data_IF_053827229476
#
_entry.id   IF_053827229476
#
_cell.length_a   1.000
_cell.length_b   1.000
_cell.length_c   1.000
_cell.angle_alpha   90.00
_cell.angle_beta   90.00
_cell.angle_gamma   90.00
#
_symmetry.space_group_name_H-M   'P 1'
#
loop_
_entity.id
_entity.type
_entity.pdbx_description
1 polymer ?
#
# COMPACT_ATOMS: atom_id res chain seq x y z
N UNK A 1 -50.18 -7.38 -20.34
CA UNK A 1 -50.98 -5.68 -20.31
C UNK A 1 -51.24 -6.10 -21.81
N UNK A 2 -52.19 -5.17 -22.26
CA UNK A 2 -52.73 -4.84 -23.52
C UNK A 2 -52.52 -3.58 -23.61
N UNK A 3 -51.76 -3.26 -24.69
CA UNK A 3 -50.79 -2.00 -24.87
C UNK A 3 -51.53 -1.14 -25.78
N UNK A 4 -52.90 -1.05 -26.17
CA UNK A 4 -53.33 -0.89 -27.44
C UNK A 4 -54.63 -0.68 -26.03
N UNK A 5 -55.44 -1.09 -25.75
CA UNK A 5 -56.07 -0.87 -25.04
C UNK A 5 -56.06 -0.04 -23.48
N UNK A 6 -54.59 -0.25 -22.96
CA UNK A 6 -54.16 0.35 -21.72
C UNK A 6 -54.45 -0.46 -20.50
N UNK A 7 -55.23 -1.64 -20.60
CA UNK A 7 -55.53 -2.11 -19.31
C UNK A 7 -54.41 -3.28 -18.67
N UNK A 8 -53.88 -3.52 -17.99
CA UNK A 8 -53.29 -4.35 -17.08
C UNK A 8 -53.89 -5.70 -16.51
N UNK A 9 -53.65 -6.60 -15.98
CA UNK A 9 -53.99 -7.74 -15.31
C UNK A 9 -51.99 -8.79 -14.58
N UNK A 10 -52.49 -9.21 -14.05
CA UNK A 10 -51.22 -9.99 -13.17
C UNK A 10 -51.76 -11.52 -13.21
N UNK A 11 -50.80 -12.47 -13.72
CA UNK A 11 -50.83 -13.45 -13.44
C UNK A 11 -51.10 -14.17 -12.18
N UNK A 12 -51.88 -15.02 -12.02
CA UNK A 12 -52.18 -15.84 -10.48
C UNK A 12 -51.19 -17.14 -10.40
N UNK A 13 -50.98 -17.64 -9.37
CA UNK A 13 -49.93 -18.63 -9.15
C UNK A 13 -50.35 -19.60 -10.11
N UNK A 14 -51.09 -20.29 -10.24
CA UNK A 14 -51.12 -21.23 -11.58
C UNK A 14 -50.57 -20.85 -12.79
N UNK A 15 -50.15 -20.07 -13.29
CA UNK A 15 -49.76 -19.45 -14.78
C UNK A 15 -51.44 -19.04 -15.29
N UNK A 16 -52.49 -18.91 -14.65
CA UNK A 16 -53.32 -18.43 -15.67
C UNK A 16 -54.08 -16.75 -15.42
N UNK A 17 -54.48 -16.03 -16.46
CA UNK A 17 -54.27 -14.54 -16.15
C UNK A 17 -55.66 -14.53 -17.20
N UNK A 18 -56.81 -13.12 -17.03
CA UNK A 18 -57.28 -12.88 -17.87
C UNK A 18 -57.66 -11.00 -17.68
N UNK A 19 -57.71 -10.84 -19.28
CA UNK A 19 -57.20 -9.62 -19.40
C UNK A 19 -58.36 -9.51 -20.69
N UNK A 20 -59.38 -8.38 -20.93
CA UNK A 20 -60.06 -7.77 -21.92
C UNK A 20 -59.19 -7.20 -22.72
N UNK A 21 -59.19 -7.62 -24.22
CA UNK A 21 -58.99 -7.92 -25.62
C UNK A 21 -59.63 -8.10 -26.70
N UNK A 22 -59.17 -7.26 -27.81
CA UNK A 22 -59.72 -7.45 -29.11
C UNK A 22 -58.99 -8.16 -30.37
N UNK A 23 -59.36 -8.57 -31.26
CA UNK A 23 -58.64 -8.97 -32.56
C UNK A 23 -57.95 -7.76 -32.83
N UNK A 24 -56.54 -8.11 -33.24
CA UNK A 24 -55.63 -6.67 -33.56
C UNK A 24 -54.78 -6.45 -32.29
N UNK A 25 -55.10 -6.68 -31.02
CA UNK A 25 -54.66 -5.63 -30.19
C UNK A 25 -53.14 -6.57 -29.49
N UNK A 26 -52.72 -5.66 -28.69
CA UNK A 26 -51.06 -6.01 -28.56
C UNK A 26 -51.12 -6.26 -27.12
N UNK A 27 -50.78 -7.95 -26.83
CA UNK A 27 -50.25 -8.15 -25.13
C UNK A 27 -48.97 -7.89 -25.25
N UNK A 28 -48.37 -7.25 -23.93
CA UNK A 28 -46.95 -7.47 -23.55
C UNK A 28 -46.97 -8.43 -22.30
N UNK A 29 -46.38 -9.33 -22.28
CA UNK A 29 -46.00 -10.07 -21.07
C UNK A 29 -44.86 -9.85 -20.78
N UNK A 30 -44.86 -9.54 -19.47
CA UNK A 30 -43.59 -9.46 -18.70
C UNK A 30 -43.36 -9.89 -17.68
N UNK A 31 -42.14 -10.02 -17.08
CA UNK A 31 -41.80 -10.31 -15.96
C UNK A 31 -40.19 -10.84 -15.10
N UNK A 32 -39.88 -10.81 -14.26
CA UNK A 32 -38.74 -10.77 -13.27
C UNK A 32 -38.05 -12.18 -14.10
N UNK A 33 -38.98 -13.58 -14.28
CA UNK A 33 -38.33 -14.77 -14.66
C UNK A 33 -38.26 -14.74 -16.10
N UNK A 34 -39.03 -14.07 -16.91
CA UNK A 34 -38.88 -14.90 -18.25
C UNK A 34 -39.11 -12.97 -19.20
N UNK A 35 -38.53 -13.44 -20.11
CA UNK A 35 -38.12 -12.30 -21.66
C UNK A 35 -39.28 -11.96 -21.70
N UNK A 36 -39.43 -10.73 -21.96
CA UNK A 36 -40.92 -9.65 -22.49
C UNK A 36 -41.14 -10.55 -24.01
N UNK A 37 -42.30 -10.55 -24.06
CA UNK A 37 -42.88 -11.42 -25.20
C UNK A 37 -44.04 -10.40 -25.89
N UNK A 38 -44.50 -9.70 -26.77
CA UNK A 38 -45.43 -9.43 -27.35
C UNK A 38 -46.26 -10.09 -28.41
N UNK A 39 -46.88 -10.27 -27.88
CA UNK A 39 -47.88 -11.23 -29.09
C UNK A 39 -49.25 -10.50 -29.83
N UNK A 40 -49.45 -9.93 -30.87
CA UNK A 40 -50.46 -9.70 -31.66
C UNK A 40 -51.56 -10.41 -31.87
N UNK A 41 -52.40 -10.18 -31.14
CA UNK A 41 -53.97 -11.40 -31.13
C UNK A 41 -54.57 -11.24 -32.86
N UNK A 42 -55.30 -12.52 -33.39
CA UNK A 42 -55.77 -12.56 -34.36
C UNK A 42 -57.24 -12.97 -33.36
N UNK A 43 -58.50 -12.88 -34.78
CA UNK A 43 -59.79 -13.31 -34.45
C UNK A 43 -59.76 -14.95 -34.20
N UNK A 44 -58.49 -15.10 -34.50
CA UNK A 44 -58.63 -17.32 -34.08
C UNK A 44 -58.38 -17.40 -32.90
N UNK A 45 -57.33 -16.39 -32.10
CA UNK A 45 -56.96 -16.48 -30.83
C UNK A 45 -57.50 -16.14 -29.63
N UNK A 46 -58.80 -14.86 -30.35
CA UNK A 46 -59.78 -14.40 -29.38
C UNK A 46 -61.30 -15.49 -29.62
N UNK A 47 -61.33 -16.57 -30.43
CA UNK A 47 -62.39 -17.51 -30.66
C UNK A 47 -62.28 -18.81 -29.96
N UNK A 48 -60.51 -18.95 -29.42
CA UNK A 48 -60.46 -19.91 -28.54
C UNK A 48 -60.78 -19.51 -26.93
N UNK A 49 -61.52 -20.71 -26.43
CA UNK A 49 -61.82 -20.60 -25.06
C UNK A 49 -60.61 -20.13 -24.32
N UNK A 50 -59.14 -20.86 -24.83
CA UNK A 50 -57.82 -21.07 -23.66
C UNK A 50 -56.66 -20.45 -24.44
N UNK A 51 -56.33 -19.11 -24.66
CA UNK A 51 -55.00 -19.24 -25.33
C UNK A 51 -53.74 -18.97 -24.48
N UNK A 52 -53.06 -19.92 -25.40
CA UNK A 52 -51.56 -20.50 -24.23
C UNK A 52 -50.43 -19.86 -25.10
N UNK A 53 -49.40 -19.26 -24.23
CA UNK A 53 -48.34 -18.64 -24.56
C UNK A 53 -47.01 -19.20 -23.92
N UNK A 54 -46.15 -19.94 -24.52
CA UNK A 54 -44.80 -19.64 -24.57
C UNK A 54 -43.84 -18.57 -24.00
N UNK A 55 -43.55 -18.57 -22.91
CA UNK A 55 -42.71 -17.43 -22.39
C UNK A 55 -41.28 -17.99 -22.30
N UNK A 56 -40.39 -17.48 -23.06
CA UNK A 56 -38.92 -17.92 -22.68
C UNK A 56 -38.56 -17.27 -21.17
N UNK A 57 -37.49 -18.02 -20.45
CA UNK A 57 -37.44 -17.84 -19.62
C UNK A 57 -35.86 -16.99 -19.60
N UNK A 58 -35.71 -15.53 -18.89
CA UNK A 58 -35.07 -15.29 -18.90
C UNK A 58 -33.74 -15.87 -18.08
N UNK A 59 -32.85 -16.27 -19.55
CA UNK A 59 -31.63 -17.25 -18.81
C UNK A 59 -30.40 -16.05 -18.43
N UNK A 60 -30.94 -15.89 -16.99
CA UNK A 60 -29.60 -15.06 -16.53
C UNK A 60 -28.46 -15.83 -16.47
N UNK A 61 -27.73 -15.86 -17.40
CA UNK A 61 -26.30 -16.44 -17.47
C UNK A 61 -25.81 -15.44 -16.59
N UNK A 62 -25.45 -16.27 -15.11
CA UNK A 62 -24.41 -15.62 -13.76
C UNK A 62 -23.39 -14.92 -14.69
N UNK A 63 -22.73 -14.26 -14.08
CA UNK A 63 -21.22 -13.95 -15.16
C UNK A 63 -20.69 -15.03 -14.63
N UNK A 64 -19.79 -15.42 -14.94
CA UNK A 64 -18.75 -17.29 -14.38
C UNK A 64 -17.85 -16.12 -14.03
N UNK A 65 -18.03 -15.96 -12.45
CA UNK A 65 -16.72 -15.70 -11.74
C UNK A 65 -16.18 -16.68 -11.45
N UNK A 66 -14.99 -16.17 -12.78
CA UNK A 66 -13.60 -17.36 -12.51
C UNK A 66 -13.01 -16.73 -11.39
N UNK A 67 -13.29 -17.61 -10.41
CA UNK A 67 -12.52 -17.92 -9.30
C UNK A 67 -11.07 -18.19 -9.33
N UNK A 68 -10.25 -17.53 -9.93
CA UNK A 68 -9.19 -18.15 -10.08
C UNK A 68 -8.75 -18.07 -8.78
N UNK A 69 -7.97 -19.46 -8.76
CA UNK A 69 -6.55 -19.96 -7.53
C UNK A 69 -5.90 -19.41 -6.78
N UNK A 70 -6.05 -18.38 -7.37
CA UNK A 70 -5.89 -16.84 -6.35
C UNK A 70 -7.02 -16.71 -5.38
N UNK A 71 -7.09 -17.46 -4.91
CA UNK A 71 -7.24 -17.09 -3.79
C UNK A 71 -5.96 -16.12 -3.21
N UNK A 72 -5.69 -14.90 -3.22
CA UNK A 72 -4.64 -14.42 -2.74
C UNK A 72 -5.56 -14.13 -1.25
N UNK A 73 -5.51 -15.35 -0.55
CA UNK A 73 -5.54 -14.83 1.35
C UNK A 73 -5.02 -14.12 0.91
N UNK A 74 -5.15 -12.66 1.17
CA UNK A 74 -4.83 -11.79 2.06
C UNK A 74 -3.72 -12.20 3.10
N UNK A 75 -3.46 -13.39 3.10
CA UNK A 75 -1.97 -13.49 3.71
C UNK A 75 -0.89 -12.85 3.28
N UNK A 76 -0.80 -11.14 4.35
CA UNK A 76 -0.04 -10.34 4.60
C UNK A 76 0.47 -10.00 2.66
N UNK A 77 -0.87 -9.44 2.13
CA UNK A 77 -0.96 -8.35 0.82
C UNK A 77 -0.23 -6.96 1.41
N UNK A 78 0.71 -7.08 1.22
CA UNK A 78 1.41 -5.93 1.47
C UNK A 78 1.95 -5.18 3.06
N UNK A 79 3.17 -5.44 3.44
CA UNK A 79 3.42 -4.30 5.09
C UNK A 79 3.03 -5.09 6.20
N UNK A 80 3.77 -6.25 6.39
CA UNK A 80 4.22 -7.65 7.07
C UNK A 80 4.62 -7.03 8.69
N UNK A 81 5.15 -5.64 8.77
CA UNK A 81 5.86 -4.67 9.30
C UNK A 81 4.79 -4.14 10.44
N UNK A 82 3.51 -4.04 10.04
CA UNK A 82 2.36 -3.83 10.80
C UNK A 82 2.28 -4.93 11.91
N UNK A 83 2.22 -6.79 11.89
CA UNK A 83 1.96 -7.50 12.28
C UNK A 83 3.38 -7.55 13.27
N UNK A 84 4.54 -7.29 12.88
CA UNK A 84 5.63 -7.45 13.33
C UNK A 84 6.09 -6.51 14.63
N UNK A 85 5.18 -5.32 14.66
CA UNK A 85 5.59 -3.90 15.26
C UNK A 85 4.68 -4.44 16.11
N UNK A 86 3.52 -4.91 16.35
CA UNK A 86 2.44 -5.15 17.04
C UNK A 86 3.30 -5.49 18.69
N UNK A 87 2.90 -4.80 19.32
CA UNK A 87 3.13 -5.33 21.04
C UNK A 87 1.92 -5.21 21.54
N UNK A 88 2.13 -7.32 22.05
CA UNK A 88 1.55 -7.32 22.69
C UNK A 88 1.38 -7.77 24.38
N UNK A 89 0.47 -7.48 25.06
CA UNK A 89 0.39 -7.82 26.61
C UNK A 89 0.08 -9.30 26.77
N UNK A 90 0.96 -9.49 27.76
CA UNK A 90 0.84 -11.44 28.14
C UNK A 90 -0.36 -11.32 28.75
N UNK A 91 -0.73 -12.60 28.24
CA UNK A 91 -1.89 -13.33 28.69
C UNK A 91 -2.25 -14.68 29.07
N UNK A 92 -3.60 -15.21 29.34
CA UNK A 92 -2.69 -16.11 30.03
C UNK A 92 -2.56 -17.65 29.17
N UNK A 93 -2.37 -17.53 28.18
CA UNK A 93 -1.54 -18.45 27.29
C UNK A 93 -0.10 -17.99 27.10
N UNK A 94 0.10 -17.03 27.43
CA UNK A 94 1.85 -16.30 27.16
C UNK A 94 2.77 -17.54 28.04
N UNK A 95 3.95 -17.50 27.48
CA UNK A 95 4.90 -18.34 28.10
C UNK A 95 5.18 -17.32 29.31
N UNK A 96 5.88 -18.30 30.33
CA UNK A 96 6.18 -18.24 31.89
C UNK A 96 7.00 -17.17 31.81
N UNK A 97 7.34 -16.37 31.80
CA UNK A 97 9.00 -15.59 32.24
C UNK A 97 8.93 -16.10 33.74
N UNK A 98 10.54 -16.16 34.11
CA UNK A 98 11.16 -16.32 35.17
C UNK A 98 12.28 -15.36 35.47
N UNK A 99 11.43 -13.98 36.50
CA UNK A 99 12.20 -12.58 36.92
C UNK A 99 12.54 -12.84 38.01
N UNK A 100 12.86 -14.13 38.66
CA UNK A 100 14.68 -14.20 39.46
C UNK A 100 15.49 -14.44 38.80
N UNK A 101 15.35 -14.91 37.42
CA UNK A 101 16.81 -14.84 36.53
C UNK A 101 17.54 -13.69 36.24
N UNK A 102 18.88 -13.62 36.44
CA UNK A 102 19.49 -12.27 35.59
C UNK A 102 19.00 -11.92 34.20
N UNK A 103 19.05 -10.46 34.36
CA UNK A 103 18.51 -10.15 32.81
C UNK A 103 19.74 -10.40 31.90
N UNK A 104 18.82 -10.72 30.59
CA UNK A 104 19.94 -11.26 29.05
C UNK A 104 20.56 -10.07 29.15
N UNK A 105 20.21 -8.83 29.26
CA UNK A 105 20.71 -7.21 28.94
C UNK A 105 20.09 -6.80 27.94
N UNK A 106 18.87 -7.40 27.52
CA UNK A 106 18.13 -7.43 26.45
C UNK A 106 16.51 -6.56 27.18
N UNK A 107 16.23 -5.06 25.83
CA UNK A 107 15.51 -4.54 26.45
C UNK A 107 13.97 -5.32 25.89
N UNK A 108 13.05 -5.27 27.02
CA UNK A 108 11.91 -5.66 26.66
C UNK A 108 11.02 -4.51 25.60
N UNK A 109 10.21 -4.91 24.32
CA UNK A 109 9.86 -3.74 23.65
C UNK A 109 10.93 -2.50 23.64
N UNK A 110 12.59 -2.41 23.11
CA UNK A 110 13.63 -1.71 22.35
C UNK A 110 13.41 -1.79 21.16
N UNK A 111 13.72 -0.70 20.56
CA UNK A 111 13.92 -0.18 18.93
C UNK A 111 14.79 -1.05 18.41
N UNK A 112 14.07 -1.67 17.30
CA UNK A 112 15.03 -2.38 16.34
C UNK A 112 15.50 -1.54 15.03
N UNK A 113 17.06 -1.44 16.26
CA UNK A 113 17.76 -0.30 14.97
C UNK A 113 18.24 -1.17 13.73
N UNK A 114 18.42 -2.16 13.58
CA UNK A 114 18.60 -3.24 12.27
C UNK A 114 17.65 -3.23 11.35
N UNK A 115 16.57 -2.63 11.93
CA UNK A 115 15.71 -2.10 10.54
C UNK A 115 15.26 -0.66 10.47
N UNK A 116 15.40 0.22 11.36
CA UNK A 116 15.61 1.62 11.51
C UNK A 116 16.81 1.68 9.99
N UNK A 117 17.86 1.13 10.35
CA UNK A 117 19.28 1.60 9.31
C UNK A 117 18.74 0.97 8.00
N UNK A 118 18.00 -0.74 7.82
CA UNK A 118 17.27 -0.64 6.73
C UNK A 118 16.41 -0.30 5.83
N UNK A 119 16.06 0.55 6.54
CA UNK A 119 14.64 1.57 5.76
C UNK A 119 15.19 2.94 5.62
N UNK A 120 16.46 3.26 6.92
CA UNK A 120 17.08 4.31 5.72
C UNK A 120 17.80 4.37 4.70
N UNK A 121 18.20 2.96 4.74
CA UNK A 121 19.59 2.40 3.62
C UNK A 121 18.56 2.10 2.11
N UNK A 122 17.13 2.35 2.35
CA UNK A 122 16.44 2.33 1.13
C UNK A 122 15.64 2.94 0.64
N UNK A 123 15.47 3.68 1.83
CA UNK A 123 15.18 5.27 1.40
C UNK A 123 16.20 5.85 0.53
N UNK A 124 17.35 6.06 1.45
CA UNK A 124 18.73 6.17 0.36
C UNK A 124 19.21 5.59 -1.31
N UNK A 125 18.47 4.61 -1.31
CA UNK A 125 18.45 3.73 -2.65
C UNK A 125 16.95 3.56 -3.37
N UNK A 126 16.49 4.33 -3.28
CA UNK A 126 15.26 4.71 -4.25
C UNK A 126 15.47 6.36 -4.85
N UNK A 127 16.00 6.31 -5.83
CA UNK A 127 16.09 7.81 -6.55
C UNK A 127 15.53 7.09 -8.12
N UNK A 128 14.29 7.25 -8.35
CA UNK A 128 14.09 8.26 -10.02
C UNK A 128 15.23 9.40 -10.40
N UNK A 129 15.76 9.68 -10.97
CA UNK A 129 16.25 10.88 -11.94
C UNK A 129 17.95 11.49 -10.77
N UNK A 130 18.94 10.80 -10.83
CA UNK A 130 19.87 11.79 -10.60
C UNK A 130 19.91 13.48 -11.31
N UNK A 131 19.43 13.99 -10.36
CA UNK A 131 20.08 15.71 -10.17
C UNK A 131 21.53 15.60 -9.88
N UNK A 132 22.64 15.78 -10.49
CA UNK A 132 24.14 16.34 -10.44
C UNK A 132 24.45 16.53 -8.97
N UNK A 133 23.76 16.86 -8.38
CA UNK A 133 23.70 17.48 -6.56
C UNK A 133 24.40 16.74 -5.70
N UNK A 134 23.79 15.37 -6.22
CA UNK A 134 23.94 14.34 -5.00
C UNK A 134 25.37 13.43 -5.10
N UNK A 135 25.87 13.09 -5.95
CA UNK A 135 27.30 12.25 -6.46
C UNK A 135 28.61 13.24 -5.66
N UNK A 136 28.28 14.78 -5.37
CA UNK A 136 28.88 15.48 -4.69
C UNK A 136 28.96 14.96 -3.02
N UNK A 137 28.12 14.09 -2.42
CA UNK A 137 27.72 14.03 -1.33
C UNK A 137 28.75 13.05 -0.61
N UNK A 138 28.30 11.92 -1.81
CA UNK A 138 29.01 10.39 -1.40
C UNK A 138 30.48 10.79 -1.55
N UNK A 139 31.02 11.62 -2.75
CA UNK A 139 32.33 12.07 -3.02
C UNK A 139 33.21 12.38 -2.10
N UNK A 140 32.51 12.90 -0.80
CA UNK A 140 33.20 13.91 -0.12
C UNK A 140 33.60 12.99 1.27
N UNK A 141 32.08 12.08 1.28
CA UNK A 141 32.50 11.19 2.66
C UNK A 141 33.61 10.04 2.13
N UNK A 142 33.58 9.81 0.62
CA UNK A 142 34.83 9.05 0.35
C UNK A 142 35.95 9.46 0.43
N UNK A 143 36.06 10.56 0.32
CA UNK A 143 37.56 11.36 0.50
C UNK A 143 37.79 11.77 1.19
N UNK A 144 36.97 12.27 2.41
CA UNK A 144 37.41 12.04 3.56
C UNK A 144 38.13 11.00 4.04
N UNK A 145 37.31 10.01 4.10
CA UNK A 145 37.60 8.53 4.67
C UNK A 145 38.92 7.98 3.99
N UNK A 146 39.41 8.63 2.81
CA UNK A 146 40.38 8.08 1.97
C UNK A 146 41.56 8.65 2.66
N UNK A 147 41.39 10.36 2.68
CA UNK A 147 42.58 10.87 3.34
C UNK A 147 42.70 11.45 4.46
N UNK A 148 41.75 10.81 5.50
CA UNK A 148 42.37 10.87 6.84
C UNK A 148 42.31 9.67 7.76
N UNK A 149 42.65 9.44 8.87
CA UNK A 149 43.15 8.39 9.40
C UNK A 149 42.34 7.93 10.74
N UNK A 150 41.47 6.94 10.92
CA UNK A 150 41.37 7.12 12.21
C UNK A 150 41.41 7.78 13.36
N UNK A 151 42.95 8.17 13.41
CA UNK A 151 43.53 8.54 14.32
C UNK A 151 42.80 9.87 14.72
N UNK A 152 42.80 10.69 13.35
CA UNK A 152 42.16 11.90 13.25
C UNK A 152 40.46 11.95 13.58
N UNK A 153 40.20 11.06 13.07
CA UNK A 153 38.33 11.15 13.96
C UNK A 153 38.75 10.79 15.48
N UNK A 154 39.14 9.97 16.33
CA UNK A 154 39.26 9.37 17.31
C UNK A 154 40.02 10.08 18.34
N UNK A 155 41.13 10.85 17.89
CA UNK A 155 42.16 11.98 18.65
C UNK A 155 42.14 13.04 18.72
N UNK A 156 42.10 13.79 17.64
CA UNK A 156 41.65 14.79 16.98
C UNK A 156 40.38 15.49 16.55
N UNK A 157 39.61 14.46 16.18
CA UNK A 157 37.94 15.47 16.36
C UNK A 157 37.32 14.71 17.35
N UNK A 158 37.93 13.66 18.70
CA UNK A 158 37.36 13.16 19.81
C UNK A 158 35.86 12.92 19.23
N UNK A 159 36.07 11.86 18.26
CA UNK A 159 34.50 10.75 17.58
C UNK A 159 34.25 10.00 18.18
N UNK A 160 33.38 9.29 18.54
CA UNK A 160 33.48 8.05 18.64
C UNK A 160 33.21 7.28 17.25
N UNK A 161 33.79 6.12 16.97
CA UNK A 161 33.39 5.22 15.69
C UNK A 161 32.16 5.03 14.83
N UNK A 162 30.69 5.30 15.78
CA UNK A 162 29.71 5.40 15.72
C UNK A 162 29.09 6.59 14.96
N UNK A 163 29.91 7.73 15.55
CA UNK A 163 29.53 9.10 15.51
C UNK A 163 30.72 9.53 14.04
N UNK A 164 31.32 8.82 13.36
CA UNK A 164 32.08 9.48 12.58
C UNK A 164 31.32 9.33 11.47
N UNK A 165 30.88 8.49 10.48
CA UNK A 165 29.79 8.31 9.32
C UNK A 165 28.95 9.56 9.73
N UNK A 166 28.26 9.98 10.56
CA UNK A 166 27.07 11.17 10.89
C UNK A 166 27.95 12.09 10.68
N UNK A 167 29.03 12.48 11.44
CA UNK A 167 29.85 13.93 11.50
C UNK A 167 30.05 13.97 9.99
N UNK A 168 30.85 13.07 9.52
CA UNK A 168 31.05 13.10 7.79
C UNK A 168 29.75 13.81 7.24
N UNK A 169 28.55 13.19 7.22
CA UNK A 169 27.37 13.53 6.66
C UNK A 169 26.68 14.63 6.50
N UNK A 170 27.18 15.21 7.97
CA UNK A 170 27.07 16.15 8.57
C UNK A 170 27.97 17.84 7.95
N UNK A 171 29.01 17.49 7.79
CA UNK A 171 29.89 17.82 6.82
C UNK A 171 29.23 18.12 5.43
N UNK A 172 29.20 17.16 4.73
CA UNK A 172 28.92 17.25 3.12
C UNK A 172 27.96 18.03 3.36
N UNK A 173 26.75 18.30 4.05
CA UNK A 173 25.51 19.31 3.73
C UNK A 173 26.28 20.72 3.93
N UNK A 174 27.09 20.99 4.57
CA UNK A 174 27.54 22.72 3.86
C UNK A 174 28.51 22.55 2.50
N UNK A 175 27.76 24.05 1.96
CA UNK A 175 28.43 23.44 0.86
C UNK A 175 29.78 23.95 0.25
N UNK A 176 30.47 24.54 1.24
CA UNK A 176 31.88 24.80 1.52
C UNK A 176 32.56 24.25 1.60
N UNK A 177 32.17 22.43 1.83
CA UNK A 177 32.36 21.21 1.87
C UNK A 177 32.71 20.46 0.69
N UNK A 178 31.90 21.30 -0.81
CA UNK A 178 32.42 20.58 -1.73
C UNK A 178 34.23 21.63 -2.66
N UNK A 179 34.30 22.46 -2.34
CA UNK A 179 35.17 23.59 -2.20
C UNK A 179 36.48 22.79 -2.02
N UNK A 180 36.47 21.96 -0.86
CA UNK A 180 37.54 21.72 -0.18
C UNK A 180 37.77 19.92 -0.71
N UNK A 181 37.46 19.71 -1.95
CA UNK A 181 37.66 18.11 -1.87
C UNK A 181 38.67 18.18 -2.79
N UNK A 182 39.90 19.21 -2.79
CA UNK A 182 41.18 19.24 -3.94
C UNK A 182 42.02 18.79 -2.64
N UNK A 183 42.82 17.23 -3.57
CA UNK A 183 44.72 17.07 -2.80
C UNK A 183 45.13 18.40 -2.28
N UNK A 184 45.51 19.62 -3.00
CA UNK A 184 46.22 21.05 -2.21
C UNK A 184 45.59 21.52 -1.49
N UNK A 185 44.10 21.18 -1.06
CA UNK A 185 43.51 21.68 -0.29
C UNK A 185 43.27 21.07 1.48
N UNK A 186 44.29 19.81 1.08
CA UNK A 186 43.95 19.10 2.66
C UNK A 186 44.27 19.74 4.10
N UNK A 187 45.27 20.47 3.96
CA UNK A 187 44.64 21.16 5.17
C UNK A 187 43.87 22.39 5.68
N UNK A 188 43.11 22.67 4.72
CA UNK A 188 42.06 23.60 4.60
C UNK A 188 40.50 22.61 4.68
N UNK A 189 40.57 21.53 4.57
CA UNK A 189 39.68 20.52 4.91
C UNK A 189 40.05 19.91 6.25
N UNK A 190 40.84 19.65 6.83
CA UNK A 190 41.52 19.89 7.97
C UNK A 190 40.63 20.61 8.83
N UNK A 191 41.00 21.86 8.93
CA UNK A 191 40.56 22.87 10.11
C UNK A 191 39.12 23.06 9.56
N UNK A 192 38.31 22.54 8.33
CA UNK A 192 37.08 23.24 8.39
C UNK A 192 36.38 22.21 9.40
N UNK A 193 36.53 20.64 9.28
CA UNK A 193 36.14 19.43 9.93
C UNK A 193 36.11 20.04 11.23
N UNK A 194 37.55 20.63 11.95
CA UNK A 194 37.43 20.87 13.26
C UNK A 194 36.96 22.18 13.84
N UNK A 195 36.48 23.13 13.19
CA UNK A 195 35.19 23.96 13.22
C UNK A 195 34.02 23.21 13.26
N UNK A 196 34.03 22.99 12.36
CA UNK A 196 32.30 22.11 11.92
C UNK A 196 31.97 21.13 13.14
N UNK A 197 33.11 20.06 13.63
CA UNK A 197 33.12 19.19 14.74
C UNK A 197 32.66 19.71 16.08
N UNK A 198 32.98 21.38 16.24
CA UNK A 198 32.75 22.10 17.30
C UNK A 198 31.40 22.26 17.66
N UNK A 199 30.89 22.49 16.23
CA UNK A 199 29.13 23.20 15.71
C UNK A 199 28.41 22.12 16.23
N UNK A 200 29.01 20.82 15.27
CA UNK A 200 28.16 19.56 15.75
C UNK A 200 28.43 18.62 17.05
N UNK A 201 29.10 19.28 17.72
CA UNK A 201 29.16 18.80 19.46
C UNK A 201 28.15 19.79 19.88
N UNK A 202 27.83 21.43 19.67
CA UNK A 202 27.07 22.16 20.05
C UNK A 202 25.65 21.85 19.52
N UNK A 203 25.27 20.99 18.35
CA UNK A 203 24.17 20.89 18.00
C UNK A 203 23.82 19.87 18.45
N UNK A 204 24.73 18.58 18.83
CA UNK A 204 24.15 17.69 19.93
C UNK A 204 23.60 18.01 21.26
N UNK A 205 24.51 18.27 22.04
CA UNK A 205 24.29 18.79 23.25
C UNK A 205 22.64 19.74 23.85
N UNK A 206 22.48 20.43 22.24
CA UNK A 206 20.78 21.20 22.34
C UNK A 206 19.63 20.42 22.48
N UNK A 207 20.31 19.14 21.88
CA UNK A 207 19.16 17.87 21.92
C UNK A 207 19.10 17.03 22.96
N UNK A 208 20.15 17.07 24.06
CA UNK A 208 20.08 16.78 25.31
C UNK A 208 19.19 17.32 26.21
#
# INVERSE_FOLDING_TARGET
MNINANVRTFIGSGGLFDIMAQPKDTLLFSGLTFQSKKVVLTEKDCAEVLLKIKLDLVNNQLKEVVVHKELKVKSLQGGSQKYVDMQFEDDKQSTAKNNAMLSDQTIKYGTDFVRIFKDVKKLLSKKDEVKEEEITDIAFVEYAKDNFTKDFYSKTLNLKDDEVELFLMYCSNDPHSKELVDPDQKFQLMDFMINKNKEFKKAEAAQK
#
